data_IF_066136287275
#
_entry.id   IF_066136287275
#
_cell.length_a   1.000
_cell.length_b   1.000
_cell.length_c   1.000
_cell.angle_alpha   90.00
_cell.angle_beta   90.00
_cell.angle_gamma   90.00
#
_symmetry.space_group_name_H-M   'P 1'
#
loop_
_entity.id
_entity.type
_entity.pdbx_description
1 polymer ?
#
# COMPACT_ATOMS: atom_id res chain seq x y z
N UNK A 1 22.01 -2.57 -11.60
CA UNK A 1 21.85 -3.88 -11.35
C UNK A 1 20.55 -4.28 -11.05
N UNK A 2 19.49 -4.27 -12.82
CA UNK A 2 17.96 -4.39 -12.72
C UNK A 2 17.95 -5.78 -11.65
N UNK A 3 17.15 -6.16 -11.01
CA UNK A 3 16.26 -7.28 -10.18
C UNK A 3 14.89 -7.11 -10.69
N UNK A 4 14.36 -7.91 -11.05
CA UNK A 4 13.31 -8.29 -11.51
C UNK A 4 12.63 -9.91 -11.44
N UNK A 5 11.39 -9.87 -10.41
CA UNK A 5 10.89 -10.77 -9.69
C UNK A 5 9.90 -11.21 -10.60
N UNK A 6 9.58 -12.29 -11.43
CA UNK A 6 8.14 -12.46 -11.88
C UNK A 6 7.14 -13.13 -10.65
N UNK A 7 6.68 -12.42 -10.20
CA UNK A 7 5.31 -12.79 -9.45
C UNK A 7 3.91 -14.24 -9.79
N UNK A 8 4.56 -14.86 -9.17
CA UNK A 8 3.33 -15.88 -10.23
C UNK A 8 1.95 -16.04 -9.85
N UNK A 9 1.04 -15.05 -10.25
CA UNK A 9 -0.05 -14.76 -9.72
C UNK A 9 -0.99 -15.58 -10.76
N UNK A 10 -2.46 -15.88 -10.42
CA UNK A 10 -3.13 -16.38 -11.92
C UNK A 10 -4.19 -14.79 -11.99
N UNK A 11 -3.38 -13.41 -11.79
CA UNK A 11 -4.48 -12.35 -12.08
C UNK A 11 -3.03 -11.60 -12.80
N UNK A 12 -4.00 -10.42 -13.33
CA UNK A 12 -2.93 -9.21 -13.23
C UNK A 12 -2.60 -8.09 -12.61
N UNK A 13 -1.52 -7.74 -12.13
CA UNK A 13 -1.22 -6.55 -11.29
C UNK A 13 -1.94 -5.17 -12.37
N UNK A 14 -2.26 -4.33 -11.93
CA UNK A 14 -2.72 -3.14 -12.28
C UNK A 14 -2.18 -1.83 -12.01
N UNK A 15 -1.73 -1.86 -10.41
CA UNK A 15 -1.22 -0.37 -10.35
C UNK A 15 -0.34 -1.22 -9.27
N UNK A 16 0.99 -0.32 -8.36
CA UNK A 16 1.32 -0.65 -7.42
C UNK A 16 1.92 0.89 -6.40
N UNK A 17 2.01 0.79 -5.28
CA UNK A 17 2.77 1.92 -4.54
C UNK A 17 3.56 1.37 -3.62
N UNK A 18 4.40 2.12 -3.46
CA UNK A 18 5.63 1.91 -2.03
C UNK A 18 4.78 2.71 -0.71
N UNK A 19 5.31 1.87 0.54
CA UNK A 19 4.98 1.95 1.91
C UNK A 19 5.39 3.26 2.17
N UNK A 20 4.91 4.49 2.78
CA UNK A 20 5.95 5.51 3.24
C UNK A 20 7.45 5.40 3.88
N UNK A 21 7.10 4.33 4.27
CA UNK A 21 8.94 4.06 5.32
C UNK A 21 9.70 3.29 4.31
N UNK A 22 9.24 2.93 3.35
CA UNK A 22 10.42 2.69 2.10
C UNK A 22 10.82 1.20 1.85
N UNK A 23 9.38 -0.01 3.33
CA UNK A 23 10.34 -1.22 3.20
C UNK A 23 8.97 -2.47 2.39
N UNK A 24 8.21 -1.83 2.16
CA UNK A 24 7.18 -2.52 1.11
C UNK A 24 6.92 -1.49 0.08
N UNK A 25 6.52 -2.72 -0.74
CA UNK A 25 5.28 -2.60 -2.09
C UNK A 25 4.14 -3.03 -1.82
N UNK A 26 3.13 -2.65 -2.14
CA UNK A 26 1.49 -2.99 -2.18
C UNK A 26 1.20 -3.02 -3.85
N UNK A 27 0.57 -4.15 -4.52
CA UNK A 27 0.45 -4.14 -5.69
C UNK A 27 -1.50 -5.01 -5.83
N UNK A 28 -2.12 -3.72 -6.34
CA UNK A 28 -3.26 -4.11 -6.13
C UNK A 28 -3.72 -4.84 -7.66
N UNK A 29 -4.36 -5.83 -7.82
CA UNK A 29 -4.20 -6.83 -8.99
C UNK A 29 -6.22 -6.81 -9.32
N UNK A 30 -6.34 -7.47 -10.52
CA UNK A 30 -7.58 -7.21 -11.17
C UNK A 30 -8.82 -8.36 -10.83
N UNK A 31 -8.44 -8.97 -9.46
CA UNK A 31 -9.55 -9.73 -8.89
C UNK A 31 -9.60 -9.45 -7.32
N UNK A 32 -8.76 -8.49 -7.34
CA UNK A 32 -9.31 -7.33 -5.92
C UNK A 32 -8.31 -7.87 -4.93
N UNK A 33 -7.60 -8.26 -4.82
CA UNK A 33 -6.12 -8.72 -3.90
C UNK A 33 -5.21 -7.79 -3.70
N UNK A 34 -4.88 -7.52 -2.58
CA UNK A 34 -3.53 -6.49 -2.44
C UNK A 34 -2.41 -7.68 -2.19
N UNK A 35 -1.83 -7.21 -3.22
CA UNK A 35 0.23 -8.35 -2.88
C UNK A 35 0.86 -7.21 -2.22
N UNK A 36 1.27 -8.01 -0.81
CA UNK A 36 2.66 -7.17 -0.02
C UNK A 36 3.75 -7.65 -0.83
N UNK A 37 4.93 -7.20 -1.32
CA UNK A 37 6.31 -7.13 -1.42
C UNK A 37 7.23 -7.02 -0.47
N UNK A 38 8.10 -7.40 0.07
CA UNK A 38 9.49 -6.36 0.34
C UNK A 38 10.06 -5.31 -0.52
N UNK A 39 10.92 -4.80 -0.38
CA UNK A 39 12.12 -4.35 -0.82
C UNK A 39 13.70 -5.27 -1.23
N UNK A 40 13.06 -6.29 -0.93
CA UNK A 40 14.27 -7.35 -1.79
C UNK A 40 13.76 -7.95 -2.42
N UNK A 41 12.26 -8.00 -2.83
CA UNK A 41 11.29 -8.99 -3.94
C UNK A 41 10.97 -10.06 -2.91
N UNK A 42 10.92 -10.28 -2.55
CA UNK A 42 9.79 -11.07 -1.71
C UNK A 42 7.99 -11.22 -1.33
N UNK A 43 7.58 -12.03 -1.70
CA UNK A 43 6.33 -11.73 -1.80
C UNK A 43 5.74 -12.27 0.09
N UNK A 44 5.72 -10.98 0.62
CA UNK A 44 5.14 -11.56 2.19
C UNK A 44 3.61 -11.49 2.14
N UNK A 45 2.69 -11.44 1.57
CA UNK A 45 1.34 -11.42 1.85
C UNK A 45 0.61 -11.18 0.79
N UNK A 46 -0.74 -11.43 0.69
CA UNK A 46 -1.68 -11.66 -0.27
C UNK A 46 -3.07 -11.77 0.61
N UNK A 47 -3.53 -10.76 0.18
CA UNK A 47 -4.86 -10.40 1.15
C UNK A 47 -6.22 -10.07 0.05
N UNK A 48 -7.13 -10.65 0.13
CA UNK A 48 -8.26 -10.32 -0.39
C UNK A 48 -9.07 -8.90 0.29
N UNK A 49 -9.41 -8.00 -0.36
CA UNK A 49 -9.98 -6.21 0.08
C UNK A 49 -11.53 -6.64 -0.53
N UNK A 50 -11.71 -6.76 -1.92
CA UNK A 50 -12.65 -7.48 -2.19
C UNK A 50 -13.06 -7.96 -4.02
N UNK A 51 -14.05 -9.07 -3.58
CA UNK A 51 -14.25 -10.70 -4.27
C UNK A 51 -14.63 -9.96 -5.61
N UNK A 52 -13.51 -10.46 -6.29
CA UNK A 52 -13.42 -10.22 -8.02
C UNK A 52 -13.90 -8.74 -8.71
N UNK A 53 -13.27 -7.55 -7.69
CA UNK A 53 -13.16 -6.53 -8.40
C UNK A 53 -11.95 -5.67 -7.92
N UNK A 54 -11.70 -5.11 -9.54
CA UNK A 54 -10.83 -4.81 -9.90
C UNK A 54 -9.71 -3.42 -8.40
N UNK A 55 -8.47 -3.83 -8.05
CA UNK A 55 -8.03 -2.52 -7.85
C UNK A 55 -7.68 -1.88 -8.82
N UNK A 56 -8.21 -0.17 -8.70
CA UNK A 56 -7.35 0.76 -10.16
C UNK A 56 -6.33 2.02 -9.91
N UNK A 57 -6.27 2.04 -8.36
CA UNK A 57 -5.18 3.10 -7.92
C UNK A 57 -5.17 2.98 -6.22
N UNK A 58 -4.16 4.14 -5.86
CA UNK A 58 -3.71 3.40 -4.71
C UNK A 58 -3.22 5.12 -4.35
N UNK A 59 -3.76 5.27 -3.30
CA UNK A 59 -2.25 6.93 -2.62
C UNK A 59 -2.28 6.41 -1.17
N UNK A 60 -1.17 7.06 -0.41
CA UNK A 60 -1.28 7.23 0.50
C UNK A 60 -1.49 8.99 0.83
N UNK A 61 -2.10 8.96 2.08
CA UNK A 61 -1.95 10.07 2.40
C UNK A 61 -1.09 10.79 2.81
N UNK A 62 -0.94 11.78 2.72
CA UNK A 62 0.54 13.05 2.94
C UNK A 62 0.46 13.18 4.33
N UNK A 63 1.43 13.17 5.21
CA UNK A 63 1.56 14.14 6.01
C UNK A 63 1.11 15.87 5.65
N UNK A 64 0.26 16.10 6.23
CA UNK A 64 0.01 17.40 6.13
C UNK A 64 1.12 18.21 6.17
N UNK A 65 1.54 19.13 5.14
CA UNK A 65 2.53 20.10 5.44
C UNK A 65 2.61 21.32 6.56
N UNK A 66 2.92 20.85 7.63
CA UNK A 66 3.40 21.54 8.81
C UNK A 66 4.47 22.35 8.50
N UNK A 67 3.78 23.42 8.33
CA UNK A 67 5.00 24.92 7.86
C UNK A 67 5.17 25.55 9.19
N UNK A 68 5.20 24.49 10.66
CA UNK A 68 5.45 25.05 12.04
C UNK A 68 6.57 24.28 12.47
N UNK A 69 7.58 24.83 12.76
CA UNK A 69 9.18 24.42 13.34
C UNK A 69 8.39 23.85 14.94
N UNK A 70 7.81 22.79 15.53
CA UNK A 70 7.33 22.95 16.59
C UNK A 70 8.35 21.66 16.80
N UNK A 71 8.99 21.80 18.00
CA UNK A 71 9.87 20.88 18.91
C UNK A 71 10.08 19.47 18.37
N UNK A 72 10.45 18.54 17.83
CA UNK A 72 10.54 17.31 17.47
C UNK A 72 10.73 16.51 19.14
N UNK A 73 9.97 15.98 19.87
CA UNK A 73 9.92 15.11 21.43
C UNK A 73 9.09 14.32 21.36
N UNK A 74 8.20 13.74 20.18
CA UNK A 74 7.60 12.90 20.51
C UNK A 74 7.53 11.89 19.28
N UNK A 75 8.83 11.10 18.80
CA UNK A 75 9.30 10.48 17.82
C UNK A 75 8.24 8.77 17.74
N UNK A 76 7.56 8.40 18.79
CA UNK A 76 7.36 7.34 19.12
C UNK A 76 6.09 6.49 18.44
N UNK A 77 5.33 7.50 17.21
CA UNK A 77 4.56 6.82 16.58
C UNK A 77 4.22 7.41 14.71
N UNK A 78 5.43 7.34 14.09
CA UNK A 78 4.93 7.57 12.70
C UNK A 78 3.86 6.97 11.88
N UNK A 79 4.42 5.36 11.81
CA UNK A 79 3.06 4.61 11.72
C UNK A 79 2.08 4.54 11.75
N UNK A 80 1.31 5.49 12.68
CA UNK A 80 -0.23 5.12 12.85
C UNK A 80 -0.97 6.57 12.18
N UNK A 81 -0.14 7.61 11.29
CA UNK A 81 -0.53 8.64 11.06
C UNK A 81 -0.55 7.76 9.15
N UNK A 82 -0.34 7.30 8.73
CA UNK A 82 -0.51 6.89 7.23
C UNK A 82 -1.54 6.38 7.27
N UNK A 83 -2.73 6.34 6.17
CA UNK A 83 -4.12 6.28 5.22
C UNK A 83 -3.68 5.54 4.24
N UNK A 84 -4.16 4.67 4.01
CA UNK A 84 -4.07 3.96 2.50
C UNK A 84 -5.77 3.89 1.76
N UNK A 85 -5.52 5.13 0.47
CA UNK A 85 -6.89 5.10 -0.07
C UNK A 85 -6.55 4.35 -1.42
N UNK A 86 -7.36 3.03 -1.18
CA UNK A 86 -7.68 2.24 -2.13
C UNK A 86 -9.04 2.04 -3.33
N UNK A 87 -9.20 2.62 -4.33
CA UNK A 87 -10.25 2.57 -5.50
C UNK A 87 -10.17 1.00 -5.77
N UNK A 88 -11.58 0.82 -6.26
CA UNK A 88 -12.30 -0.07 -6.95
C UNK A 88 -12.44 0.33 -8.15
N UNK A 89 -12.60 -0.65 -8.97
CA UNK A 89 -13.34 -0.41 -10.40
C UNK A 89 -14.82 -0.33 -10.30
N UNK A 90 -15.56 -0.54 -9.15
CA UNK A 90 -17.04 -0.40 -9.06
C UNK A 90 -17.22 0.81 -8.67
N UNK A 91 -16.28 1.58 -8.69
CA UNK A 91 -16.24 3.18 -7.65
C UNK A 91 -16.23 3.37 -6.41
N UNK A 92 -16.21 2.05 -5.74
CA UNK A 92 -15.81 1.91 -3.86
C UNK A 92 -14.41 2.62 -3.79
N UNK A 93 -14.69 3.61 -2.69
CA UNK A 93 -13.01 3.87 -2.08
C UNK A 93 -12.87 3.49 -0.71
N UNK A 94 -11.88 2.43 -0.28
CA UNK A 94 -11.61 1.61 0.94
C UNK A 94 -10.52 2.83 1.14
N UNK A 95 -10.33 2.87 2.61
CA UNK A 95 -9.48 3.52 3.43
C UNK A 95 -8.95 2.96 4.66
N UNK A 96 -7.84 2.23 4.36
CA UNK A 96 -7.18 1.14 5.28
C UNK A 96 -5.79 2.15 5.98
N UNK A 97 -6.26 1.45 7.48
CA UNK A 97 -4.76 2.27 8.12
C UNK A 97 -4.11 0.91 8.55
N UNK A 98 -2.95 0.92 9.13
CA UNK A 98 -1.61 0.11 9.30
C UNK A 98 -2.49 -0.54 10.60
N UNK A 99 -2.69 -1.43 10.32
CA UNK A 99 -3.22 -2.85 11.85
C UNK A 99 -1.92 -3.42 12.14
N UNK A 100 -0.75 -2.56 13.14
CA UNK A 100 -0.23 -2.95 14.32
C UNK A 100 -0.98 -3.77 15.14
N UNK A 101 -0.96 -4.79 15.52
CA UNK A 101 -1.62 -5.26 16.69
C UNK A 101 -0.51 -6.07 17.42
#
# INVERSE_FOLDING_TARGET
>A
RYWSSMLNLDCTINCGIWTPDDQLVYFGTSNGQLVVMDVHGAMMAQVEIANQIAITSMAWSCEKFKMEETDESQDSCLCAKYVLAVCLENGTVLLMKHYYD
#
